data_IF_298481863942
#
_entry.id   IF_298481863942
#
_cell.length_a   1.000
_cell.length_b   1.000
_cell.length_c   1.000
_cell.angle_alpha   90.00
_cell.angle_beta   90.00
_cell.angle_gamma   90.00
#
_symmetry.space_group_name_H-M   'P 1'
#
loop_
_entity.id
_entity.type
_entity.pdbx_description
1 polymer ?
#
# COMPACT_ATOMS: atom_id res chain seq x y z
N UNK A 1 -22.75 52.34 -10.08
CA UNK A 1 -23.58 52.65 -9.39
C UNK A 1 -24.55 51.77 -8.50
N UNK A 2 -24.99 52.25 -7.62
CA UNK A 2 -25.80 52.05 -6.15
C UNK A 2 -25.40 49.93 -5.85
N UNK A 3 -24.76 49.94 -5.10
CA UNK A 3 -25.12 50.05 -3.49
C UNK A 3 -26.46 49.89 -3.38
N UNK A 4 -26.69 48.90 -1.64
CA UNK A 4 -27.63 48.64 -0.45
C UNK A 4 -26.92 47.20 -0.15
N UNK A 5 -26.66 47.57 1.20
CA UNK A 5 -26.84 47.89 2.48
C UNK A 5 -27.91 46.82 3.54
N UNK A 6 -27.24 46.37 4.56
CA UNK A 6 -27.42 45.93 6.10
C UNK A 6 -28.91 44.86 5.93
N UNK A 7 -28.46 44.12 6.89
CA UNK A 7 -29.08 43.55 8.20
C UNK A 7 -28.32 42.74 8.95
N UNK A 8 -28.24 43.45 9.95
CA UNK A 8 -27.65 43.05 11.58
C UNK A 8 -29.07 42.71 12.17
N UNK A 9 -28.98 41.55 13.13
CA UNK A 9 -30.35 41.21 14.14
C UNK A 9 -29.64 40.28 15.40
N UNK A 10 -28.62 40.85 15.98
CA UNK A 10 -28.76 39.86 17.08
C UNK A 10 -29.71 39.58 17.93
N UNK A 11 -29.81 38.51 18.43
CA UNK A 11 -30.85 38.12 19.64
C UNK A 11 -30.13 37.21 20.73
N UNK A 12 -29.82 37.95 21.71
CA UNK A 12 -29.65 37.26 22.73
C UNK A 12 -30.35 37.23 23.82
N UNK A 13 -30.64 35.46 24.37
CA UNK A 13 -31.40 34.99 25.83
C UNK A 13 -31.14 33.94 26.45
N UNK A 14 -29.94 34.18 27.29
CA UNK A 14 -30.78 33.91 28.86
C UNK A 14 -30.61 33.05 28.99
N UNK A 15 -29.98 32.34 30.18
CA UNK A 15 -29.94 31.15 31.39
C UNK A 15 -31.41 31.01 32.17
N UNK A 16 -31.81 30.46 32.74
CA UNK A 16 -32.17 29.67 33.73
C UNK A 16 -31.48 28.34 34.32
N UNK A 17 -31.50 29.26 35.62
CA UNK A 17 -30.54 28.04 36.36
C UNK A 17 -32.06 27.46 37.15
N UNK A 18 -32.27 26.22 37.39
CA UNK A 18 -32.97 25.75 38.51
C UNK A 18 -32.76 24.66 39.35
N UNK A 19 -31.62 25.17 40.78
CA UNK A 19 -31.49 24.37 42.16
C UNK A 19 -32.63 24.70 43.04
N UNK A 20 -32.87 23.56 42.84
CA UNK A 20 -33.59 22.53 44.56
C UNK A 20 -33.22 21.55 44.85
N UNK A 21 -33.02 19.99 45.78
CA UNK A 21 -32.67 21.06 46.98
C UNK A 21 -32.67 19.95 47.61
N UNK A 22 -31.69 19.32 48.80
CA UNK A 22 -31.78 18.47 49.61
C UNK A 22 -33.12 18.24 50.34
N UNK A 23 -32.91 16.85 50.71
CA UNK A 23 -33.37 16.29 51.50
C UNK A 23 -32.43 15.14 52.27
N UNK A 24 -32.00 14.90 53.15
CA UNK A 24 -31.85 14.01 54.46
C UNK A 24 -32.68 13.22 54.52
N UNK A 25 -31.79 11.61 54.76
CA UNK A 25 -32.83 10.71 55.62
C UNK A 25 -31.88 9.82 55.86
N UNK A 26 -31.75 9.37 56.71
CA UNK A 26 -30.89 8.30 57.79
C UNK A 26 -31.08 7.20 57.68
N UNK A 27 -30.27 6.57 57.66
CA UNK A 27 -29.66 4.99 58.38
C UNK A 27 -30.86 3.87 58.31
N UNK A 28 -30.25 2.56 58.04
CA UNK A 28 -30.02 1.72 58.26
C UNK A 28 -29.42 0.44 57.80
N UNK A 29 -28.32 0.06 58.63
CA UNK A 29 -27.18 -1.08 58.44
C UNK A 29 -28.25 -2.36 58.51
N UNK A 30 -27.86 -3.21 57.33
CA UNK A 30 -28.37 -4.42 57.04
C UNK A 30 -26.79 -5.03 56.85
N UNK A 31 -25.83 -5.68 57.38
CA UNK A 31 -24.95 -6.34 56.96
C UNK A 31 -25.56 -7.78 56.52
N UNK A 32 -25.36 -8.02 55.27
CA UNK A 32 -25.45 -9.16 54.63
C UNK A 32 -24.14 -9.54 54.12
N UNK A 33 -23.48 -10.33 54.30
CA UNK A 33 -22.34 -11.22 53.21
C UNK A 33 -22.76 -12.26 52.71
N UNK A 34 -22.71 -11.42 51.64
CA UNK A 34 -22.59 -13.04 50.27
C UNK A 34 -21.34 -13.38 49.30
N UNK A 35 -20.20 -13.58 49.56
CA UNK A 35 -19.61 -14.06 49.01
C UNK A 35 -19.79 -14.50 47.56
N UNK A 36 -20.00 -13.80 46.48
CA UNK A 36 -21.01 -14.43 45.29
C UNK A 36 -19.68 -13.61 44.26
N UNK A 37 -18.46 -13.99 44.20
CA UNK A 37 -17.31 -13.83 43.26
C UNK A 37 -18.26 -14.09 41.85
N UNK A 38 -18.85 -12.85 41.15
CA UNK A 38 -18.72 -12.83 39.75
C UNK A 38 -17.66 -12.41 39.06
N UNK A 39 -17.09 -12.33 38.62
CA UNK A 39 -15.36 -11.88 38.07
C UNK A 39 -16.17 -11.68 36.83
N UNK A 40 -16.97 -11.34 36.39
CA UNK A 40 -17.15 -10.64 35.00
C UNK A 40 -15.65 -10.12 34.05
N UNK A 41 -15.17 -10.67 33.62
CA UNK A 41 -13.84 -10.05 32.84
C UNK A 41 -14.41 -9.00 32.30
N UNK A 42 -14.18 -7.59 32.63
CA UNK A 42 -15.08 -6.67 31.68
C UNK A 42 -14.48 -6.76 29.99
N UNK A 43 -15.02 -7.02 29.10
CA UNK A 43 -14.94 -6.97 27.67
C UNK A 43 -13.89 -6.07 27.14
N UNK A 44 -13.08 -6.29 26.72
CA UNK A 44 -11.99 -5.28 25.79
C UNK A 44 -12.51 -5.11 24.58
N UNK A 45 -12.48 -3.77 24.99
CA UNK A 45 -12.43 -2.96 22.90
C UNK A 45 -11.71 -2.38 22.00
N UNK A 46 -11.51 -3.17 21.19
CA UNK A 46 -9.81 -2.64 20.49
C UNK A 46 -10.62 -1.59 19.32
N UNK A 47 -9.93 -0.28 18.93
CA UNK A 47 -10.16 -0.16 17.26
C UNK A 47 -8.93 -0.09 16.54
N UNK A 48 -9.78 -1.02 15.83
CA UNK A 48 -8.32 -1.10 14.35
C UNK A 48 -8.89 0.37 13.09
N UNK A 49 -7.47 0.50 12.68
CA UNK A 49 -7.83 2.07 11.65
C UNK A 49 -7.26 1.38 10.28
N UNK A 50 -7.77 1.51 9.12
CA UNK A 50 -6.94 0.98 7.92
C UNK A 50 -7.95 1.67 6.50
N UNK A 51 -7.49 1.66 5.72
CA UNK A 51 -7.82 2.31 4.62
C UNK A 51 -8.83 1.36 3.83
N UNK A 52 -8.80 0.11 3.75
CA UNK A 52 -9.76 -0.74 2.71
C UNK A 52 -11.25 -0.40 2.99
N UNK A 53 -12.32 -0.10 2.18
CA UNK A 53 -13.49 -0.11 2.34
C UNK A 53 -14.11 -1.34 2.73
N UNK A 54 -15.00 -0.77 4.39
CA UNK A 54 -15.49 -2.22 4.92
C UNK A 54 -16.39 -3.23 3.92
N UNK A 55 -16.58 -3.09 2.86
CA UNK A 55 -17.38 -3.72 2.57
C UNK A 55 -16.28 -5.26 1.64
N UNK A 56 -15.07 -4.20 1.37
CA UNK A 56 -13.69 -4.96 0.65
C UNK A 56 -13.26 -6.09 1.50
N UNK A 57 -13.80 -6.68 2.80
CA UNK A 57 -13.19 -7.68 3.72
C UNK A 57 -13.46 -7.22 5.30
N UNK A 58 -12.65 -6.53 5.30
CA UNK A 58 -12.45 -5.69 6.83
C UNK A 58 -14.11 -6.03 7.28
N UNK A 59 -15.72 -5.95 7.28
CA UNK A 59 -16.58 -6.17 7.91
C UNK A 59 -16.33 -7.57 8.72
N UNK A 60 -16.10 -8.55 7.22
CA UNK A 60 -16.26 -9.87 7.05
C UNK A 60 -14.94 -10.52 8.13
N UNK A 61 -13.75 -9.61 8.25
CA UNK A 61 -12.78 -10.34 9.20
C UNK A 61 -13.35 -9.54 11.13
N UNK A 62 -13.58 -8.67 10.90
CA UNK A 62 -14.15 -8.27 12.55
C UNK A 62 -15.45 -8.71 12.64
N UNK A 63 -16.30 -9.18 12.01
CA UNK A 63 -17.83 -10.22 12.46
C UNK A 63 -17.28 -11.41 12.64
N UNK A 64 -16.44 -12.01 12.30
CA UNK A 64 -16.11 -13.39 12.52
C UNK A 64 -15.04 -13.40 13.77
N UNK A 65 -14.04 -12.05 13.94
CA UNK A 65 -12.95 -12.37 15.25
C UNK A 65 -14.11 -12.01 16.44
N UNK A 66 -15.33 -11.40 16.35
CA UNK A 66 -16.03 -10.85 17.43
C UNK A 66 -16.93 -11.81 18.18
N UNK A 67 -17.29 -12.33 17.02
CA UNK A 67 -18.46 -13.53 17.30
C UNK A 67 -17.34 -15.26 17.97
N UNK A 68 -15.91 -14.96 17.38
CA UNK A 68 -15.45 -16.09 18.30
C UNK A 68 -14.52 -15.70 19.56
N UNK A 69 -14.54 -14.67 20.00
CA UNK A 69 -13.73 -13.41 20.93
C UNK A 69 -15.00 -12.89 21.58
N UNK A 70 -15.99 -13.17 22.37
CA UNK A 70 -16.82 -12.36 23.38
C UNK A 70 -16.07 -11.42 24.08
N UNK A 71 -15.24 -11.69 24.61
CA UNK A 71 -13.98 -10.79 25.61
C UNK A 71 -13.71 -9.78 24.96
N UNK A 72 -12.74 -9.75 23.86
CA UNK A 72 -12.17 -8.76 23.06
C UNK A 72 -12.81 -8.81 21.58
N UNK A 73 -13.60 -7.50 21.80
CA UNK A 73 -14.41 -6.86 20.66
C UNK A 73 -13.66 -5.81 19.94
N UNK A 74 -13.65 -6.36 18.52
CA UNK A 74 -12.99 -5.08 18.06
C UNK A 74 -13.61 -4.38 16.89
N UNK A 75 -13.51 -3.22 16.54
CA UNK A 75 -14.09 -2.53 15.94
C UNK A 75 -13.02 -1.09 14.69
N UNK A 76 -13.56 -1.57 13.38
CA UNK A 76 -12.62 -1.44 12.34
C UNK A 76 -13.04 0.22 12.26
N UNK A 77 -12.99 1.26 12.14
CA UNK A 77 -12.63 2.67 11.45
C UNK A 77 -11.74 2.50 10.32
N UNK A 78 -12.56 2.97 8.61
CA UNK A 78 -11.97 3.68 7.76
C UNK A 78 -10.88 4.88 7.75
N UNK A 79 -10.20 4.71 7.60
CA UNK A 79 -9.44 6.56 6.59
C UNK A 79 -8.99 6.30 4.98
N UNK A 80 -8.96 7.42 4.73
CA UNK A 80 -8.42 7.28 3.54
C UNK A 80 -6.89 7.55 3.11
N UNK A 81 -6.35 6.83 2.46
CA UNK A 81 -4.88 6.53 2.33
C UNK A 81 -4.17 7.70 1.40
N UNK A 82 -4.92 9.00 2.05
CA UNK A 82 -4.00 10.43 1.18
C UNK A 82 -3.25 10.98 2.26
N UNK A 83 -2.72 12.09 1.84
CA UNK A 83 -1.67 12.95 3.07
C UNK A 83 -2.54 13.43 4.54
N UNK A 84 -3.92 13.99 4.01
CA UNK A 84 -5.06 13.98 4.82
C UNK A 84 -5.56 13.21 5.70
N UNK A 85 -6.13 11.99 5.03
CA UNK A 85 -6.13 11.18 6.08
C UNK A 85 -4.78 10.21 6.67
N UNK A 86 -3.69 10.31 6.31
CA UNK A 86 -2.56 9.83 7.22
C UNK A 86 -2.13 10.98 8.26
N UNK A 87 -2.23 12.35 8.09
CA UNK A 87 -2.44 13.36 9.31
C UNK A 87 -3.17 13.20 10.01
N UNK A 88 -4.45 12.65 9.92
CA UNK A 88 -5.63 12.35 11.01
C UNK A 88 -5.25 11.36 11.44
N UNK A 89 -4.69 10.36 11.00
CA UNK A 89 -4.00 9.05 12.02
C UNK A 89 -2.92 9.54 12.64
N UNK A 90 -2.19 9.63 12.22
CA UNK A 90 -0.35 10.09 12.99
C UNK A 90 -1.30 11.34 14.50
N UNK A 91 -2.36 12.24 14.08
CA UNK A 91 -3.14 12.54 15.01
C UNK A 91 -3.59 12.38 15.91
N UNK A 92 -4.20 11.36 15.83
CA UNK A 92 -4.89 10.53 16.66
C UNK A 92 -4.09 9.56 17.40
N UNK A 93 -3.07 8.73 16.80
CA UNK A 93 -1.85 8.12 17.58
C UNK A 93 -1.18 8.87 18.49
N UNK A 94 -0.84 10.04 18.69
CA UNK A 94 -0.39 10.97 19.74
C UNK A 94 -1.72 11.66 20.59
N UNK A 95 -2.64 10.78 20.44
CA UNK A 95 -4.02 11.89 21.53
C UNK A 95 -3.92 10.32 22.64
N UNK A 96 -4.20 10.63 23.63
CA UNK A 96 -4.79 9.59 24.47
C UNK A 96 -6.36 9.09 24.36
N UNK A 97 -7.03 9.73 24.33
CA UNK A 97 -8.82 9.38 24.06
C UNK A 97 -8.86 9.42 22.39
N UNK A 98 -9.32 8.21 21.79
CA UNK A 98 -10.00 7.71 20.61
C UNK A 98 -8.83 7.56 19.72
N UNK A 99 -7.96 7.31 20.30
CA UNK A 99 -7.08 6.66 19.46
C UNK A 99 -6.79 5.18 19.18
N UNK A 100 -6.74 4.51 17.87
CA UNK A 100 -6.68 2.84 17.30
C UNK A 100 -5.65 2.37 18.46
N UNK A 101 -6.21 1.68 18.64
CA UNK A 101 -4.89 0.10 19.55
C UNK A 101 -4.43 -0.53 18.00
N UNK A 102 -4.63 -0.29 16.77
CA UNK A 102 -4.25 -1.40 16.01
C UNK A 102 -4.01 -0.11 14.55
N UNK A 103 -3.34 -0.05 14.05
CA UNK A 103 -3.75 0.37 12.81
C UNK A 103 -2.75 0.28 11.68
N UNK A 104 -3.11 0.52 10.42
CA UNK A 104 -2.03 0.14 8.67
C UNK A 104 -1.37 1.08 8.66
N UNK A 105 -0.27 1.11 8.14
CA UNK A 105 0.63 1.87 7.61
C UNK A 105 0.62 1.36 5.93
N UNK A 106 0.27 1.98 5.03
CA UNK A 106 0.42 1.49 3.51
C UNK A 106 1.88 2.34 3.02
N UNK A 107 2.63 1.49 2.79
CA UNK A 107 3.99 2.00 2.10
C UNK A 107 5.03 2.66 3.41
N UNK A 108 6.28 2.27 3.09
CA UNK A 108 7.33 2.24 4.13
C UNK A 108 7.67 3.61 4.50
N UNK A 109 7.15 4.82 3.77
CA UNK A 109 7.60 6.40 4.19
C UNK A 109 6.33 6.48 5.39
N UNK A 110 5.34 6.18 5.34
CA UNK A 110 4.54 5.82 6.31
C UNK A 110 4.46 5.39 7.62
N UNK A 111 5.26 4.09 7.53
CA UNK A 111 5.53 3.06 8.48
C UNK A 111 7.03 3.72 9.16
N UNK A 112 7.99 4.21 8.51
CA UNK A 112 9.44 4.68 9.12
C UNK A 112 9.24 6.29 10.15
N UNK A 113 8.32 6.87 9.24
CA UNK A 113 7.93 8.19 9.54
C UNK A 113 6.93 7.77 11.44
N UNK A 114 6.51 6.75 11.54
CA UNK A 114 5.53 7.00 12.91
C UNK A 114 6.31 5.83 13.58
N UNK A 115 7.55 5.06 13.02
CA UNK A 115 8.39 4.55 14.31
C UNK A 115 9.59 5.55 14.57
N UNK A 116 9.94 6.68 13.28
CA UNK A 116 10.65 7.76 14.03
C UNK A 116 9.65 8.60 15.11
N UNK A 117 9.06 8.60 15.07
CA UNK A 117 7.93 9.70 15.81
C UNK A 117 7.30 8.75 17.41
N UNK A 118 7.57 7.62 17.34
CA UNK A 118 7.47 7.03 18.95
C UNK A 118 6.10 6.62 18.88
N UNK A 119 4.98 6.72 17.17
CA UNK A 119 3.93 5.74 17.22
C UNK A 119 3.65 4.71 17.41
N UNK A 120 4.80 3.64 17.43
CA UNK A 120 4.39 2.05 17.44
C UNK A 120 5.30 1.68 18.23
N UNK A 121 4.65 0.35 18.94
CA UNK A 121 4.98 -0.12 20.29
C UNK A 121 5.69 -1.22 19.84
N UNK A 122 7.35 -1.77 20.21
CA UNK A 122 7.68 -2.92 19.86
C UNK A 122 7.30 -4.06 20.26
N UNK A 123 6.80 -5.12 19.11
CA UNK A 123 6.06 -6.37 19.73
C UNK A 123 7.17 -7.77 19.98
N UNK A 124 8.56 -7.62 19.95
CA UNK A 124 9.41 -8.97 20.32
C UNK A 124 9.19 -9.15 21.13
N UNK A 125 8.36 -8.65 22.67
CA UNK A 125 7.97 -9.27 23.95
C UNK A 125 6.46 -10.23 23.64
N UNK A 126 5.61 -9.33 22.80
CA UNK A 126 4.26 -9.73 22.85
C UNK A 126 4.39 -11.29 21.38
N UNK A 127 5.29 -11.07 21.22
CA UNK A 127 5.59 -11.86 19.81
C UNK A 127 5.90 -13.06 20.67
N UNK A 128 6.83 -13.09 21.49
CA UNK A 128 7.46 -13.72 22.62
C UNK A 128 6.43 -14.49 23.57
N UNK A 129 5.64 -13.94 24.09
CA UNK A 129 4.71 -14.40 25.28
C UNK A 129 3.74 -15.22 24.64
N UNK A 130 2.99 -14.70 23.20
CA UNK A 130 2.24 -15.39 23.15
C UNK A 130 2.61 -16.70 21.62
N UNK A 131 4.22 -17.03 21.81
CA UNK A 131 4.22 -17.81 20.87
C UNK A 131 4.54 -17.84 19.17
N UNK A 132 4.14 -16.49 18.73
CA UNK A 132 4.11 -16.37 17.20
C UNK A 132 5.04 -16.40 16.53
N UNK A 133 4.92 -17.63 15.66
CA UNK A 133 5.84 -18.03 15.22
C UNK A 133 6.23 -17.03 13.44
N UNK A 134 7.24 -16.02 13.44
CA UNK A 134 7.34 -15.10 12.69
C UNK A 134 8.00 -15.58 11.67
N UNK A 135 9.13 -16.62 11.39
CA UNK A 135 9.47 -17.44 10.45
C UNK A 135 9.14 -18.20 9.41
N UNK A 136 7.75 -18.70 10.83
CA UNK A 136 7.18 -19.63 9.85
C UNK A 136 5.58 -18.79 9.20
N UNK A 137 5.51 -18.02 9.47
CA UNK A 137 3.74 -17.25 8.86
C UNK A 137 4.80 -16.20 7.97
N UNK A 138 5.76 -15.44 8.49
CA UNK A 138 6.38 -14.47 7.74
C UNK A 138 7.72 -14.65 6.79
N UNK A 139 8.83 -14.93 7.62
CA UNK A 139 9.84 -15.01 7.63
C UNK A 139 10.43 -13.60 7.69
N UNK A 140 11.90 -13.44 8.92
CA UNK A 140 12.00 -12.66 9.69
C UNK A 140 13.02 -11.65 8.76
N UNK A 141 13.57 -12.81 7.82
CA UNK A 141 14.20 -12.43 6.54
C UNK A 141 13.28 -10.41 6.14
N UNK A 142 12.21 -10.98 5.94
CA UNK A 142 10.83 -9.77 5.31
C UNK A 142 10.65 -8.61 6.33
N UNK A 143 11.24 -8.83 7.73
CA UNK A 143 10.93 -7.69 8.49
C UNK A 143 12.18 -6.70 8.45
N UNK A 144 12.21 -5.19 8.32
CA UNK A 144 12.99 -4.38 8.96
C UNK A 144 12.83 -4.06 10.73
N UNK A 145 14.31 -3.90 11.26
CA UNK A 145 13.84 -3.28 12.58
C UNK A 145 14.37 -2.14 12.89
N UNK A 146 13.29 -1.63 13.90
CA UNK A 146 13.82 -0.14 14.34
C UNK A 146 14.41 -0.35 15.54
N UNK A 147 15.23 0.08 15.58
CA UNK A 147 16.15 -0.06 17.05
C UNK A 147 16.47 -1.06 17.54
N UNK A 148 16.87 -2.19 16.41
CA UNK A 148 16.84 -3.76 16.94
C UNK A 148 15.65 -4.12 17.27
N UNK A 149 14.41 -3.60 17.24
CA UNK A 149 12.93 -4.05 17.84
C UNK A 149 12.08 -4.36 16.43
N UNK A 150 11.13 -5.08 16.44
CA UNK A 150 10.27 -5.19 15.47
C UNK A 150 9.10 -4.40 15.85
N UNK A 151 8.34 -3.39 15.52
CA UNK A 151 7.63 -2.25 15.47
C UNK A 151 6.25 -2.43 14.55
N UNK A 152 6.54 -3.71 14.03
CA UNK A 152 5.10 -4.05 13.33
C UNK A 152 4.82 -5.62 12.11
N UNK A 153 3.99 -5.79 11.60
CA UNK A 153 4.18 -6.98 11.01
C UNK A 153 3.47 -6.89 9.83
N UNK A 154 4.22 -7.32 8.29
CA UNK A 154 3.34 -6.77 7.27
C UNK A 154 1.77 -8.03 6.85
N UNK A 155 0.81 -7.43 6.79
CA UNK A 155 -0.31 -8.35 6.54
C UNK A 155 -0.60 -9.11 5.04
N UNK A 156 0.00 -8.36 3.97
CA UNK A 156 -0.23 -8.38 2.97
C UNK A 156 1.45 -8.46 2.03
N UNK A 157 1.58 -8.98 0.98
CA UNK A 157 2.25 -9.33 0.14
C UNK A 157 1.69 -8.26 -0.96
N UNK A 158 2.79 -7.31 -1.88
CA UNK A 158 2.11 -6.27 -2.80
C UNK A 158 3.22 -7.60 -3.94
N UNK A 159 2.73 -7.70 -5.19
CA UNK A 159 2.99 -8.59 -6.48
C UNK A 159 2.88 -7.34 -7.59
N UNK A 160 3.72 -6.75 -7.77
CA UNK A 160 3.82 -6.21 -9.11
C UNK A 160 3.48 -6.66 -10.21
N UNK A 161 3.02 -6.65 -11.43
CA UNK A 161 3.16 -7.37 -12.83
C UNK A 161 2.73 -6.34 -13.38
N UNK A 162 2.36 -6.80 -15.01
CA UNK A 162 1.88 -5.91 -16.18
C UNK A 162 0.43 -6.41 -16.18
N UNK A 163 -0.56 -6.06 -16.29
CA UNK A 163 -1.92 -6.24 -17.10
C UNK A 163 -2.22 -5.77 -18.61
N UNK A 164 -2.47 -6.85 -19.19
CA UNK A 164 -2.54 -6.68 -20.53
C UNK A 164 -3.96 -7.06 -21.06
N UNK A 165 -4.13 -6.29 -22.12
CA UNK A 165 -5.84 -6.73 -23.03
C UNK A 165 -5.75 -7.90 -23.66
N UNK A 166 -6.29 -9.01 -23.31
CA UNK A 166 -5.51 -10.19 -24.03
C UNK A 166 -6.35 -10.39 -25.39
N UNK A 167 -7.61 -9.50 -25.62
CA UNK A 167 -8.02 -9.23 -27.02
C UNK A 167 -7.01 -8.43 -28.37
N UNK A 168 -6.27 -7.40 -27.02
CA UNK A 168 -4.79 -6.72 -28.12
C UNK A 168 -3.68 -7.33 -28.57
N UNK A 169 -3.12 -8.60 -27.82
CA UNK A 169 -2.27 -9.40 -27.79
C UNK A 169 -3.00 -10.59 -29.22
N UNK A 170 -3.85 -11.06 -29.00
CA UNK A 170 -4.60 -11.75 -30.10
C UNK A 170 -4.60 -11.22 -31.44
N UNK A 171 -5.08 -9.78 -31.48
CA UNK A 171 -4.87 -8.85 -32.83
C UNK A 171 -3.44 -9.00 -33.38
N UNK A 172 -2.21 -9.36 -32.83
CA UNK A 172 -1.11 -8.78 -33.31
C UNK A 172 -0.59 -10.37 -33.12
N UNK A 173 -0.89 -11.25 -32.58
CA UNK A 173 -0.41 -12.64 -32.37
C UNK A 173 0.66 -12.84 -31.77
N UNK A 174 0.61 -12.12 -30.35
CA UNK A 174 1.77 -12.06 -29.63
C UNK A 174 1.32 -12.87 -28.09
N UNK A 175 2.10 -14.05 -27.36
CA UNK A 175 1.63 -14.48 -26.54
C UNK A 175 1.68 -13.75 -25.19
N UNK A 176 1.11 -14.04 -23.59
CA UNK A 176 1.68 -12.83 -22.70
C UNK A 176 2.87 -13.73 -22.54
N UNK A 177 3.82 -12.72 -21.60
CA UNK A 177 4.97 -12.62 -21.76
C UNK A 177 5.41 -13.34 -19.99
N UNK A 178 6.20 -14.42 -20.33
CA UNK A 178 6.29 -15.16 -18.90
C UNK A 178 7.92 -14.54 -18.83
N UNK A 179 9.05 -14.26 -19.35
CA UNK A 179 10.41 -13.79 -19.03
C UNK A 179 10.74 -12.61 -19.98
N UNK A 180 10.60 -11.47 -19.51
CA UNK A 180 10.90 -10.52 -20.71
C UNK A 180 11.77 -9.14 -19.90
N UNK A 181 12.24 -8.46 -20.54
CA UNK A 181 12.65 -7.08 -20.43
C UNK A 181 12.05 -5.95 -20.27
N UNK A 182 12.66 -5.03 -19.78
CA UNK A 182 11.88 -3.54 -20.48
C UNK A 182 12.44 -3.03 -21.71
N UNK A 183 13.02 -3.44 -22.37
CA UNK A 183 13.39 -3.55 -23.75
C UNK A 183 12.48 -4.38 -24.30
N UNK A 184 11.87 -5.38 -24.20
CA UNK A 184 10.83 -6.38 -24.40
C UNK A 184 9.41 -5.56 -24.55
N UNK A 185 9.31 -4.90 -22.86
CA UNK A 185 7.79 -4.38 -23.02
C UNK A 185 7.99 -2.65 -23.51
N UNK A 186 8.97 -2.18 -24.42
CA UNK A 186 8.54 -1.20 -24.50
C UNK A 186 8.26 -1.79 -26.80
N UNK A 187 9.06 -2.64 -26.90
CA UNK A 187 9.02 -3.37 -28.39
C UNK A 187 7.67 -3.90 -28.34
N UNK A 188 7.03 -4.80 -27.50
CA UNK A 188 5.15 -4.65 -27.12
C UNK A 188 4.44 -3.91 -27.19
N UNK A 189 4.73 -2.47 -26.35
CA UNK A 189 4.19 -1.31 -26.54
C UNK A 189 3.99 -0.80 -27.46
N UNK A 190 4.81 -0.59 -28.57
CA UNK A 190 5.20 -0.09 -29.74
C UNK A 190 3.93 -0.58 -30.72
N UNK A 191 4.15 -2.36 -30.66
CA UNK A 191 3.68 -2.71 -31.47
C UNK A 191 1.86 -2.56 -31.54
N UNK A 192 1.59 -2.90 -30.02
CA UNK A 192 0.68 -2.45 -29.59
C UNK A 192 -0.62 -1.10 -29.32
N UNK A 193 0.71 -0.25 -29.69
CA UNK A 193 0.05 1.44 -30.17
C UNK A 193 -0.62 1.47 -31.13
N UNK A 194 -1.93 1.25 -31.72
CA UNK A 194 -2.53 1.24 -32.76
C UNK A 194 -4.42 1.87 -32.77
N UNK A 195 -4.84 2.50 -33.35
CA UNK A 195 -6.34 3.17 -33.96
C UNK A 195 -6.67 3.68 -32.14
N UNK A 196 -5.69 4.50 -31.74
CA UNK A 196 -6.15 5.80 -31.43
C UNK A 196 -5.61 5.08 -29.71
N UNK A 197 -5.55 4.07 -29.45
CA UNK A 197 -5.44 2.80 -28.23
C UNK A 197 -3.57 3.09 -28.18
N UNK A 198 -3.42 3.87 -26.76
CA UNK A 198 -2.01 3.12 -26.55
C UNK A 198 -1.35 2.02 -26.26
N UNK A 199 0.14 1.68 -26.80
CA UNK A 199 0.19 0.63 -26.27
C UNK A 199 0.69 0.13 -24.84
N UNK A 200 0.97 1.28 -23.99
CA UNK A 200 1.18 0.46 -23.02
C UNK A 200 0.59 2.33 -21.68
N UNK A 201 0.84 2.02 -20.65
CA UNK A 201 0.27 3.09 -19.48
C UNK A 201 1.11 2.88 -18.13
N UNK A 202 1.77 3.35 -18.14
CA UNK A 202 2.72 3.50 -16.19
C UNK A 202 2.21 4.58 -15.71
N UNK A 203 1.27 4.98 -14.84
CA UNK A 203 1.29 6.34 -14.10
C UNK A 203 2.28 6.74 -13.68
N UNK A 204 2.21 8.46 -13.90
CA UNK A 204 3.36 9.35 -13.64
C UNK A 204 3.56 9.33 -11.64
N UNK A 205 4.77 8.91 -11.75
CA UNK A 205 5.40 9.31 -10.51
C UNK A 205 6.49 8.19 -9.80
N UNK A 206 7.49 9.25 -8.98
CA UNK A 206 8.07 8.84 -8.48
C UNK A 206 8.50 7.58 -8.14
N UNK A 207 7.61 6.89 -8.22
CA UNK A 207 7.64 4.99 -7.53
C UNK A 207 7.50 4.32 -8.58
N UNK A 208 6.58 4.86 -9.88
CA UNK A 208 6.93 3.97 -10.96
C UNK A 208 7.10 4.60 -11.94
N UNK A 209 8.34 5.23 -11.80
CA UNK A 209 9.53 5.40 -12.86
C UNK A 209 9.93 4.08 -13.28
N UNK A 210 10.58 3.69 -14.50
CA UNK A 210 10.34 2.74 -15.76
C UNK A 210 12.02 2.80 -15.20
N UNK A 211 12.85 3.43 -14.75
CA UNK A 211 14.27 4.15 -14.36
C UNK A 211 14.38 3.34 -12.98
N UNK A 212 13.53 3.78 -12.28
CA UNK A 212 13.50 3.00 -10.53
C UNK A 212 13.27 1.73 -10.99
N UNK A 213 12.11 0.97 -11.60
CA UNK A 213 12.03 -0.43 -11.91
C UNK A 213 13.37 -0.96 -12.58
N UNK A 214 14.27 -0.63 -13.83
CA UNK A 214 15.37 -1.16 -13.97
C UNK A 214 16.83 -1.21 -13.22
N UNK A 215 16.93 -0.05 -12.49
CA UNK A 215 17.50 0.09 -11.15
C UNK A 215 17.16 -1.20 -10.24
N UNK A 216 16.30 -1.38 -9.54
CA UNK A 216 15.82 -2.17 -8.60
C UNK A 216 15.47 -3.69 -9.31
N UNK A 217 15.55 -4.07 -10.47
CA UNK A 217 15.75 -4.96 -10.89
C UNK A 217 17.07 -5.39 -11.00
N UNK A 218 18.02 -4.67 -11.60
CA UNK A 218 19.63 -4.87 -11.23
C UNK A 218 19.84 -4.63 -10.19
N UNK A 219 19.67 -4.01 -9.16
CA UNK A 219 20.37 -4.32 -8.04
C UNK A 219 18.97 -4.68 -6.77
N UNK A 220 18.54 -5.27 -6.35
CA UNK A 220 17.22 -5.69 -5.74
C UNK A 220 17.66 -4.97 -4.39
N UNK A 221 18.79 -5.08 -3.93
CA UNK A 221 19.07 -4.64 -2.22
C UNK A 221 19.63 -3.03 -2.62
N UNK A 222 19.18 -2.55 -1.33
CA UNK A 222 19.35 -0.90 -1.49
C UNK A 222 19.54 -0.28 -2.57
N UNK A 223 18.86 -0.47 -4.24
CA UNK A 223 18.84 -0.05 -5.58
C UNK A 223 19.43 1.78 -5.55
N UNK A 224 18.81 2.44 -4.79
CA UNK A 224 18.87 3.67 -4.12
C UNK A 224 20.67 4.37 -4.01
N UNK A 225 21.13 3.25 -3.24
CA UNK A 225 22.43 3.31 -2.62
C UNK A 225 23.84 2.48 -3.61
N UNK A 226 24.66 3.14 -3.38
CA UNK A 226 26.07 3.04 -3.50
C UNK A 226 26.52 2.13 -2.38
N UNK A 227 28.10 1.35 -2.80
CA UNK A 227 28.78 0.58 -1.65
C UNK A 227 29.21 1.96 -0.35
N UNK A 228 29.30 3.10 -1.08
CA UNK A 228 29.70 4.01 0.22
C UNK A 228 28.49 4.68 0.91
N UNK A 229 27.36 4.48 0.56
CA UNK A 229 26.11 4.94 1.06
C UNK A 229 25.65 6.15 0.54
N UNK A 230 26.35 6.78 -1.01
CA UNK A 230 25.61 7.78 -0.87
C UNK A 230 24.61 7.49 -2.23
N UNK A 231 24.14 8.21 -3.50
CA UNK A 231 23.33 7.96 -3.77
C UNK A 231 23.55 6.65 -5.47
N UNK A 232 23.24 6.15 -6.05
CA UNK A 232 23.40 5.70 -7.17
C UNK A 232 22.97 5.61 -8.27
N UNK A 233 22.62 6.86 -8.70
CA UNK A 233 21.94 7.30 -9.72
C UNK A 233 22.70 7.34 -11.25
N UNK A 234 23.87 7.18 -10.59
CA UNK A 234 24.92 6.97 -12.21
C UNK A 234 25.16 5.19 -12.55
N UNK A 235 23.82 4.90 -11.93
CA UNK A 235 24.33 3.18 -12.41
C UNK A 235 23.58 3.09 -13.85
N UNK A 236 23.62 2.43 -14.84
CA UNK A 236 23.37 2.36 -16.25
C UNK A 236 22.20 2.24 -15.88
N UNK A 237 21.75 0.74 -15.77
CA UNK A 237 20.06 0.61 -15.58
C UNK A 237 19.57 1.94 -15.37
N UNK A 238 19.38 2.60 -14.33
CA UNK A 238 18.35 4.04 -14.08
C UNK A 238 18.73 4.73 -15.60
N UNK A 239 19.71 5.04 -16.44
CA UNK A 239 19.51 5.16 -17.42
C UNK A 239 18.92 5.12 -18.40
N UNK A 240 19.19 3.86 -18.51
CA UNK A 240 18.39 2.62 -19.50
C UNK A 240 16.81 3.00 -19.44
N UNK A 241 16.38 2.70 -18.19
CA UNK A 241 14.77 3.08 -17.68
C UNK A 241 14.38 4.41 -18.30
N UNK A 242 14.92 5.33 -18.16
CA UNK A 242 14.30 6.78 -18.23
C UNK A 242 14.66 6.47 -19.66
N UNK A 243 15.01 5.90 -20.85
CA UNK A 243 15.41 6.14 -21.94
C UNK A 243 14.15 5.72 -22.60
N UNK A 244 14.00 4.66 -21.86
CA UNK A 244 13.25 3.11 -22.47
C UNK A 244 11.54 4.49 -22.61
N UNK A 245 11.46 4.81 -21.07
CA UNK A 245 10.14 5.97 -20.96
C UNK A 245 10.45 7.02 -21.98
N UNK A 246 10.89 7.51 -22.02
CA UNK A 246 11.06 8.62 -22.79
C UNK A 246 10.83 8.41 -24.44
N UNK A 247 11.04 7.53 -24.98
CA UNK A 247 10.90 6.60 -26.49
C UNK A 247 9.78 6.46 -26.57
N UNK A 248 9.08 6.00 -24.66
CA UNK A 248 7.70 5.29 -25.18
C UNK A 248 6.62 6.53 -25.30
N UNK A 249 7.08 7.81 -24.31
CA UNK A 249 6.29 8.98 -24.60
C UNK A 249 6.77 9.95 -26.34
N UNK A 250 7.40 9.65 -26.17
CA UNK A 250 7.77 10.37 -27.85
C UNK A 250 7.52 9.68 -28.85
N UNK A 251 7.22 8.50 -29.06
CA UNK A 251 6.60 7.95 -30.23
C UNK A 251 5.36 7.47 -29.99
N UNK A 252 4.90 8.25 -28.99
CA UNK A 252 3.09 8.20 -28.77
C UNK A 252 2.39 6.67 -27.77
N UNK A 253 3.51 5.86 -27.97
CA UNK A 253 3.10 4.84 -27.33
C UNK A 253 2.51 4.66 -25.78
N UNK A 254 2.59 5.69 -24.95
CA UNK A 254 2.45 5.97 -23.40
C UNK A 254 1.79 7.35 -24.15
N UNK A 255 0.83 8.10 -22.65
CA UNK A 255 0.32 9.23 -22.30
C UNK A 255 2.08 9.75 -22.20
N UNK A 256 1.55 10.97 -22.35
CA UNK A 256 3.16 12.03 -21.75
C UNK A 256 3.13 12.38 -20.10
N UNK A 257 4.05 12.56 -19.75
CA UNK A 257 4.13 12.77 -18.18
C UNK A 257 3.09 13.69 -17.54
N UNK A 258 2.97 14.81 -18.73
CA UNK A 258 2.43 16.03 -17.86
C UNK A 258 0.97 15.79 -18.29
N UNK A 259 0.45 14.83 -19.44
CA UNK A 259 -0.48 14.78 -19.52
C UNK A 259 -1.27 13.71 -18.44
N UNK A 260 -0.27 12.74 -18.35
CA UNK A 260 -0.87 11.85 -16.82
C UNK A 260 -1.05 12.54 -15.58
N UNK A 261 0.04 13.46 -15.34
CA UNK A 261 -0.25 14.31 -14.23
C UNK A 261 -1.54 15.47 -14.19
N UNK A 262 -1.76 15.75 -15.21
CA UNK A 262 -2.77 16.86 -15.39
C UNK A 262 -3.96 16.39 -15.44
N UNK A 263 -4.12 15.54 -16.03
CA UNK A 263 -5.34 14.19 -16.18
C UNK A 263 -5.38 13.73 -15.01
N UNK A 264 -4.96 13.76 -13.99
CA UNK A 264 -5.46 12.37 -12.81
C UNK A 264 -5.41 10.79 -13.62
N UNK A 265 -4.67 10.80 -14.60
CA UNK A 265 -5.19 9.31 -14.84
C UNK A 265 -4.95 7.74 -14.65
N UNK A 266 -5.86 7.07 -14.21
CA UNK A 266 -5.75 5.98 -13.39
C UNK A 266 -5.36 4.86 -14.67
N UNK A 267 -4.47 3.91 -13.63
CA UNK A 267 -3.89 2.61 -14.56
C UNK A 267 -5.19 1.67 -14.84
N UNK A 268 -6.20 1.35 -14.06
CA UNK A 268 -7.13 0.50 -13.97
C UNK A 268 -8.43 1.55 -15.11
N UNK A 269 -8.86 2.60 -15.23
CA UNK A 269 -9.73 2.96 -15.91
C UNK A 269 -8.80 2.99 -17.21
N UNK A 270 -7.30 3.63 -17.63
CA UNK A 270 -6.73 3.88 -18.92
C UNK A 270 -6.68 2.18 -19.42
N UNK A 271 -6.87 1.13 -19.12
CA UNK A 271 -6.92 -0.40 -19.40
C UNK A 271 -8.29 -0.89 -19.99
N UNK A 272 -9.37 -0.82 -18.48
CA UNK A 272 -10.58 -1.14 -18.78
C UNK A 272 -11.06 -0.54 -19.63
N UNK A 273 -11.16 1.18 -20.25
CA UNK A 273 -11.62 1.55 -21.33
C UNK A 273 -11.20 1.56 -22.42
N UNK A 274 -10.46 0.46 -22.53
CA UNK A 274 -9.30 0.40 -23.84
C UNK A 274 -8.74 1.51 -24.27
N UNK A 275 -8.33 2.46 -23.47
CA UNK A 275 -7.50 2.92 -24.36
C UNK A 275 -6.00 2.90 -23.98
N UNK A 276 -5.21 2.30 -23.11
CA UNK A 276 -3.88 1.47 -23.30
C UNK A 276 -4.43 -0.07 -23.40
N UNK A 277 -3.47 -0.96 -23.75
CA UNK A 277 -3.23 -2.12 -23.87
C UNK A 277 -2.41 -2.84 -23.16
N UNK A 278 -1.73 -2.33 -22.27
CA UNK A 278 -0.86 -2.66 -21.36
C UNK A 278 -1.26 -1.57 -19.97
N UNK A 279 -0.65 -2.12 -18.41
CA UNK A 279 -0.64 -1.31 -17.67
C UNK A 279 0.43 -2.01 -16.58
N UNK A 280 0.91 -1.20 -15.91
CA UNK A 280 1.81 -1.54 -14.70
C UNK A 280 1.19 -1.03 -13.69
N UNK A 281 1.31 -2.25 -12.97
CA UNK A 281 0.39 -2.38 -11.71
C UNK A 281 0.43 -3.19 -10.64
N UNK A 282 -0.66 -3.99 -9.76
CA UNK A 282 -0.10 -4.93 -9.12
C UNK A 282 -1.73 -5.80 -8.10
N UNK A 283 -1.27 -6.55 -7.41
CA UNK A 283 -2.33 -7.03 -7.10
C UNK A 283 -3.89 -6.05 -6.46
N UNK A 284 -3.85 -4.91 -6.37
CA UNK A 284 -4.55 -4.34 -5.90
C UNK A 284 -5.88 -3.43 -6.84
N UNK A 285 -4.93 -4.03 -7.97
CA UNK A 285 -6.11 -3.41 -9.23
C UNK A 285 -7.16 -5.03 -8.88
N UNK A 286 -7.14 -5.78 -8.76
CA UNK A 286 -7.83 -7.01 -8.93
C UNK A 286 -9.30 -6.68 -8.42
N UNK A 287 -10.25 -5.90 -7.81
CA UNK A 287 -11.15 -4.94 -7.19
C UNK A 287 -11.41 -4.35 -8.75
N UNK A 288 -10.76 -3.42 -9.19
CA UNK A 288 -11.48 -2.64 -10.34
C UNK A 288 -11.22 -3.69 -11.30
N UNK A 289 -10.42 -4.71 -11.89
CA UNK A 289 -10.07 -5.48 -12.67
C UNK A 289 -11.38 -6.61 -13.08
N UNK A 290 -12.04 -6.93 -12.06
CA UNK A 290 -13.46 -7.74 -11.31
C UNK A 290 -14.74 -7.04 -11.40
N UNK A 291 -14.92 -5.74 -11.88
CA UNK A 291 -15.83 -5.12 -11.88
C UNK A 291 -15.84 -4.45 -13.08
N UNK A 292 -17.22 -5.60 -13.61
CA UNK A 292 -17.93 -5.18 -15.26
C UNK A 292 -18.93 -4.38 -15.18
N UNK A 293 -19.49 -4.12 -13.74
CA UNK A 293 -20.94 -3.22 -13.73
C UNK A 293 -20.20 -1.50 -14.06
N UNK A 294 -18.84 -1.21 -13.38
CA UNK A 294 -18.63 0.14 -13.27
C UNK A 294 -17.88 0.11 -14.90
N UNK A 295 -17.09 -1.05 -15.40
CA UNK A 295 -16.36 -1.12 -16.64
C UNK A 295 -16.49 -2.04 -17.28
N UNK A 296 -17.66 -1.93 -18.27
CA UNK A 296 -18.69 -3.17 -19.01
C UNK A 296 -17.14 -3.25 -20.44
N UNK A 297 -16.96 -4.60 -20.52
CA UNK A 297 -16.07 -4.85 -21.92
C UNK A 297 -16.30 -5.78 -21.99
N UNK A 298 -15.71 -6.40 -23.18
CA UNK A 298 -15.92 -7.32 -24.42
C UNK A 298 -14.64 -8.67 -24.32
N UNK A 299 -13.60 -7.51 -23.72
CA UNK A 299 -12.31 -8.52 -23.47
C UNK A 299 -11.62 -8.93 -22.06
N UNK A 300 -10.97 -9.88 -22.00
CA UNK A 300 -10.30 -10.74 -20.91
C UNK A 300 -9.30 -9.70 -20.73
N UNK A 301 -8.50 -9.61 -19.44
CA UNK A 301 -7.62 -9.15 -18.69
C UNK A 301 -6.64 -10.14 -18.43
N UNK A 302 -4.94 -10.29 -19.41
CA UNK A 302 -4.34 -11.38 -18.54
C UNK A 302 -3.14 -10.62 -17.64
N UNK A 303 -1.99 -11.63 -17.05
CA UNK A 303 -1.12 -11.09 -16.33
C UNK A 303 0.42 -12.12 -16.86
N UNK A 304 1.63 -10.47 -17.02
CA UNK A 304 2.58 -11.06 -17.14
C UNK A 304 3.36 -10.46 -15.84
N UNK A 305 5.03 -10.75 -15.21
CA UNK A 305 5.65 -10.60 -14.19
C UNK A 305 5.94 -9.56 -14.50
N UNK A 306 6.61 -8.80 -13.71
CA UNK A 306 6.69 -7.49 -14.06
C UNK A 306 8.21 -8.03 -14.86
N UNK A 307 8.62 -6.49 -15.59
CA UNK A 307 9.69 -6.66 -16.70
C UNK A 307 10.70 -6.74 -16.08
N UNK A 308 11.79 -7.10 -16.95
CA UNK A 308 13.85 -7.57 -15.42
C UNK A 308 14.32 -6.39 -16.30
N UNK A 309 15.42 -6.18 -16.01
CA UNK A 309 16.72 -5.61 -16.45
C UNK A 309 17.91 -6.52 -17.32
N UNK A 310 17.14 -7.67 -16.86
CA UNK A 310 17.98 -8.86 -17.92
C UNK A 310 17.21 -10.17 -17.62
N UNK A 311 16.69 -10.82 -18.29
CA UNK A 311 16.21 -12.29 -18.88
C UNK A 311 16.84 -13.15 -17.44
N UNK A 312 15.64 -14.29 -17.60
CA UNK A 312 16.23 -15.05 -16.20
C UNK A 312 16.08 -14.53 -14.70
N UNK A 313 15.76 -13.37 -14.72
CA UNK A 313 15.81 -12.77 -12.89
C UNK A 313 14.35 -12.46 -12.97
N UNK A 314 13.90 -12.80 -11.46
CA UNK A 314 12.49 -12.62 -11.03
C UNK A 314 12.56 -11.28 -9.98
N UNK A 315 12.70 -10.50 -10.30
CA UNK A 315 12.63 -9.04 -9.11
C UNK A 315 11.73 -8.78 -8.59
N UNK A 316 11.10 -8.38 -7.93
CA UNK A 316 9.43 -7.70 -7.75
C UNK A 316 9.77 -6.26 -6.66
N UNK A 317 8.94 -5.26 -7.68
CA UNK A 317 9.17 -4.06 -6.49
C UNK A 317 8.07 -3.85 -5.66
N UNK A 318 7.20 -5.13 -5.56
CA UNK A 318 6.12 -5.36 -4.50
C UNK A 318 6.81 -5.16 -3.21
N UNK A 319 6.70 -6.55 -3.10
CA UNK A 319 6.80 -6.57 -1.53
C UNK A 319 5.85 -6.70 -0.15
N UNK A 320 6.61 -6.82 1.30
CA UNK A 320 5.94 -6.58 2.00
C UNK A 320 4.70 -5.73 2.39
N UNK A 321 3.84 -5.17 2.46
CA UNK A 321 2.97 -4.17 2.38
C UNK A 321 1.41 -4.18 3.63
N UNK A 322 0.95 -3.71 3.42
CA UNK A 322 -0.19 -3.23 5.12
C UNK A 322 0.21 -3.46 6.10
N UNK A 323 1.20 -2.70 6.73
CA UNK A 323 2.15 -2.84 8.02
C UNK A 323 0.81 -2.50 9.34
N UNK A 324 0.72 -3.55 9.75
CA UNK A 324 -0.05 -3.18 10.87
C UNK A 324 1.07 -3.41 12.34
N UNK A 325 0.32 -2.46 12.78
CA UNK A 325 1.29 -1.71 13.95
C UNK A 325 0.10 -1.91 15.22
N UNK A 326 0.80 -2.03 16.69
CA UNK A 326 0.32 -1.11 17.96
C UNK A 326 0.86 0.24 18.18
N UNK A 327 -0.40 0.47 18.50
CA UNK A 327 -0.06 2.20 18.94
C UNK A 327 0.46 2.02 20.85
N UNK A 328 1.45 2.66 20.64
CA UNK A 328 2.39 2.92 21.55
C UNK A 328 1.69 2.93 23.12
N UNK A 329 0.64 3.58 22.56
CA UNK A 329 -0.38 4.52 23.74
C UNK A 329 -1.29 3.87 24.15
N UNK A 330 -1.79 2.64 23.45
CA UNK A 330 -2.73 1.43 23.92
C UNK A 330 -2.82 0.88 25.14
N UNK A 331 -3.47 0.40 25.73
CA UNK A 331 -3.47 0.05 27.06
C UNK A 331 -3.69 -1.18 27.12
N UNK A 332 -4.45 -1.83 25.73
CA UNK A 332 -4.83 -3.27 25.43
C UNK A 332 -3.66 -3.98 24.98
N UNK A 333 -2.48 -4.04 24.96
CA UNK A 333 -1.54 -4.27 23.50
C UNK A 333 -1.33 -5.63 23.57
N UNK A 334 -1.54 -6.59 24.49
CA UNK A 334 -1.65 -7.65 24.41
C UNK A 334 -2.66 -8.46 23.53
N UNK A 335 -4.16 -8.00 23.83
CA UNK A 335 -4.95 -8.12 23.44
C UNK A 335 -5.29 -7.41 21.82
N UNK A 336 -4.28 -6.36 21.58
CA UNK A 336 -3.71 -6.51 20.29
C UNK A 336 -3.54 -6.74 19.10
N UNK A 337 -2.51 -7.38 20.16
CA UNK A 337 -1.47 -8.71 19.52
C UNK A 337 -1.98 -10.20 19.15
N UNK A 338 -3.16 -10.44 19.99
CA UNK A 338 -4.25 -11.60 20.06
C UNK A 338 -4.59 -11.55 18.38
N UNK A 339 -5.46 -10.28 18.33
CA UNK A 339 -5.95 -10.06 17.34
C UNK A 339 -4.96 -10.06 15.68
N UNK A 340 -3.71 -9.40 16.12
CA UNK A 340 -2.97 -9.32 14.94
C UNK A 340 -2.18 -10.64 14.27
N UNK A 341 -1.91 -11.70 15.50
CA UNK A 341 -1.58 -13.04 15.27
C UNK A 341 -2.97 -13.85 14.59
N UNK A 342 -3.92 -14.08 14.70
CA UNK A 342 -4.95 -14.47 14.53
C UNK A 342 -5.31 -13.85 12.91
N UNK A 343 -5.64 -12.60 12.90
CA UNK A 343 -5.66 -11.66 11.54
C UNK A 343 -4.39 -12.14 10.38
N UNK A 344 -3.42 -13.02 10.43
CA UNK A 344 -1.80 -13.11 10.03
C UNK A 344 -1.97 -14.45 9.69
N UNK A 345 -2.58 -15.55 10.53
CA UNK A 345 -3.53 -16.67 10.20
C UNK A 345 -4.05 -16.84 9.66
N UNK A 346 -4.75 -16.49 9.75
CA UNK A 346 -6.24 -16.86 9.50
C UNK A 346 -7.35 -15.95 8.80
N UNK A 347 -7.48 -14.42 9.48
CA UNK A 347 -8.40 -13.75 9.53
C UNK A 347 -7.93 -12.83 7.65
N UNK A 348 -7.07 -12.89 7.05
CA UNK A 348 -6.41 -12.38 6.22
C UNK A 348 -7.18 -12.41 5.07
N UNK A 349 -7.51 -14.21 5.30
CA UNK A 349 -7.90 -14.82 4.19
C UNK A 349 -9.29 -13.95 3.25
N UNK A 350 -9.61 -13.68 4.23
CA UNK A 350 -11.02 -13.25 4.05
C UNK A 350 -10.99 -11.51 2.97
N UNK A 351 -10.00 -11.35 3.04
CA UNK A 351 -9.15 -10.05 2.51
C UNK A 351 -9.04 -10.63 0.68
N UNK A 352 -8.71 -11.68 0.59
CA UNK A 352 -8.36 -11.85 -0.93
C UNK A 352 -9.02 -11.75 -1.81
N UNK A 353 -10.38 -11.79 -1.96
CA UNK A 353 -11.26 -11.29 -2.83
C UNK A 353 -11.04 -10.18 -3.58
N UNK A 354 -10.61 -9.48 -2.49
CA UNK A 354 -10.43 -7.86 -2.85
C UNK A 354 -9.00 -7.60 -3.21
N UNK A 355 -7.81 -8.84 -3.55
CA UNK A 355 -6.65 -8.78 -3.89
C UNK A 355 -5.67 -8.41 -3.02
N UNK A 356 -6.17 -8.95 -1.87
CA UNK A 356 -5.00 -8.83 -0.73
C UNK A 356 -4.22 -10.11 -1.13
N UNK A 357 -2.62 -10.32 -1.25
CA UNK A 357 -2.40 -11.84 -1.05
C UNK A 357 -1.72 -11.97 0.56
N UNK A 358 -2.18 -12.89 1.09
CA UNK A 358 -1.31 -12.75 2.32
C UNK A 358 -0.28 -13.13 2.65
N UNK A 359 0.71 -12.52 3.69
CA UNK A 359 2.29 -12.56 3.73
C UNK A 359 2.53 -14.13 4.08
N UNK A 360 1.48 -15.23 5.16
CA UNK A 360 1.52 -16.36 5.62
C UNK A 360 1.87 -17.44 4.42
N UNK A 361 3.17 -17.47 4.86
CA UNK A 361 3.71 -18.32 3.62
C UNK A 361 3.13 -19.94 3.30
N UNK A 362 2.55 -20.63 4.28
CA UNK A 362 2.03 -21.64 4.24
C UNK A 362 0.26 -21.49 3.24
N UNK A 363 0.04 -20.07 3.02
CA UNK A 363 -1.14 -20.17 1.67
C UNK A 363 -1.04 -21.05 0.50
N UNK A 364 -2.28 -21.36 0.11
CA UNK A 364 -2.28 -22.03 -0.80
C UNK A 364 -2.69 -21.49 -2.18
N UNK A 365 -1.24 -21.00 -3.18
CA UNK A 365 -1.45 -19.88 -4.17
C UNK A 365 -2.79 -20.26 -4.83
N UNK A 366 -2.98 -21.73 -5.33
CA UNK A 366 -4.55 -22.35 -6.20
C UNK A 366 -5.51 -21.71 -5.47
N UNK A 367 -5.68 -21.93 -4.45
CA UNK A 367 -6.77 -21.56 -3.32
C UNK A 367 -7.06 -19.79 -3.44
N UNK A 368 -5.83 -19.18 -3.23
CA UNK A 368 -5.71 -17.67 -3.54
C UNK A 368 -6.32 -17.01 -4.39
N UNK A 369 -5.58 -17.97 -6.13
CA UNK A 369 -6.15 -17.04 -7.58
C UNK A 369 -7.30 -17.52 -7.82
N UNK A 370 -8.21 -18.78 -7.23
CA UNK A 370 -9.46 -18.74 -6.94
C UNK A 370 -10.55 -17.81 -6.47
N UNK A 371 -9.67 -17.61 -4.95
CA UNK A 371 -10.58 -16.30 -4.50
C UNK A 371 -10.70 -15.23 -4.98
N UNK A 372 -9.85 -14.85 -5.66
CA UNK A 372 -9.35 -13.77 -6.40
C UNK A 372 -9.80 -13.43 -7.90
N UNK A 373 -10.53 -14.48 -8.39
CA UNK A 373 -10.78 -14.76 -9.50
C UNK A 373 -12.15 -14.61 -8.85
N UNK A 374 -12.61 -15.55 -8.17
CA UNK A 374 -13.97 -15.85 -8.16
C UNK A 374 -14.95 -15.43 -9.14
N UNK A 375 -16.19 -15.40 -9.18
CA UNK A 375 -17.18 -16.25 -10.85
C UNK A 375 -16.40 -15.31 -11.65
N UNK A 376 -15.57 -14.52 -11.79
CA UNK A 376 -15.39 -13.52 -13.28
C UNK A 376 -14.01 -14.43 -14.17
N UNK A 377 -14.38 -15.76 -14.04
CA UNK A 377 -13.51 -16.10 -15.04
C UNK A 377 -13.26 -15.91 -16.75
N UNK A 378 -14.89 -15.22 -17.29
CA UNK A 378 -14.84 -14.50 -18.11
C UNK A 378 -13.86 -13.26 -18.90
N UNK A 379 -13.77 -12.55 -17.56
CA UNK A 379 -13.08 -11.19 -18.05
C UNK A 379 -11.51 -11.52 -17.25
N UNK A 380 -10.83 -12.61 -16.34
CA UNK A 380 -9.90 -13.13 -15.71
C UNK A 380 -9.93 -14.04 -16.11
N UNK A 381 -8.07 -13.94 -17.10
CA UNK A 381 -7.13 -15.05 -17.52
C UNK A 381 -7.06 -15.65 -16.17
N UNK A 382 -7.53 -16.78 -15.42
CA UNK A 382 -7.04 -17.89 -14.59
C UNK A 382 -5.26 -18.28 -14.45
N UNK A 383 -5.12 -18.56 -15.32
CA UNK A 383 -3.90 -19.17 -15.59
C UNK A 383 -2.70 -18.01 -15.81
N UNK A 384 -2.46 -17.05 -16.25
CA UNK A 384 -1.76 -15.89 -16.33
C UNK A 384 -1.71 -15.61 -15.12
N UNK A 385 -2.71 -15.34 -13.99
CA UNK A 385 -3.07 -14.89 -12.71
C UNK A 385 -2.17 -16.17 -11.79
N UNK A 386 -2.41 -16.98 -11.94
CA UNK A 386 -1.78 -18.01 -10.78
C UNK A 386 -0.53 -17.97 -11.37
N UNK A 387 0.23 -18.20 -12.52
CA UNK A 387 1.77 -17.99 -12.81
C UNK A 387 2.54 -16.92 -12.52
N UNK A 388 1.49 -15.39 -12.07
CA UNK A 388 2.24 -14.67 -11.52
C UNK A 388 2.15 -14.26 -10.20
N UNK A 389 1.18 -15.25 -9.63
CA UNK A 389 0.69 -15.44 -8.22
C UNK A 389 2.08 -16.09 -7.51
N UNK A 390 2.32 -17.34 -7.86
CA UNK A 390 3.06 -18.46 -7.59
C UNK A 390 4.47 -18.44 -8.19
N UNK A 391 5.05 -17.24 -9.28
CA UNK A 391 6.22 -17.01 -9.02
C UNK A 391 7.33 -16.79 -7.79
N UNK A 392 8.12 -17.63 -7.83
CA UNK A 392 9.37 -17.37 -6.52
C UNK A 392 9.95 -15.81 -6.81
N UNK A 393 9.71 -14.92 -6.17
CA UNK A 393 9.43 -13.58 -6.30
C UNK A 393 11.47 -13.26 -5.64
N UNK A 394 12.57 -12.94 -5.93
CA UNK A 394 13.09 -11.84 -5.44
C UNK A 394 12.53 -10.58 -4.71
N UNK A 395 12.12 -10.23 -3.70
CA UNK A 395 11.69 -8.82 -3.21
C UNK A 395 12.81 -7.48 -3.49
N UNK A 396 12.37 -6.79 -3.43
CA UNK A 396 13.24 -5.24 -3.40
C UNK A 396 13.13 -5.20 -2.33
N UNK A 397 14.60 -5.01 -1.54
CA UNK A 397 14.78 -4.79 -0.13
C UNK A 397 15.26 -3.22 0.26
N UNK A 398 15.25 -3.16 1.28
CA UNK A 398 15.80 -1.72 1.25
C UNK A 398 15.97 -1.57 2.96
N UNK A 399 17.53 -1.81 3.55
CA UNK A 399 18.38 -1.93 4.92
C UNK A 399 18.33 -0.26 4.77
N UNK A 400 18.65 0.66 3.68
CA UNK A 400 19.47 1.95 3.91
C UNK A 400 17.91 3.02 4.08
N UNK A 401 17.71 4.23 4.74
CA UNK A 401 16.98 4.78 4.57
C UNK A 401 17.06 5.84 4.53
N UNK A 402 18.32 6.52 4.76
CA UNK A 402 19.03 8.32 4.74
C UNK A 402 18.38 9.16 3.80
N UNK A 403 17.81 9.67 3.87
CA UNK A 403 16.86 11.15 3.29
C UNK A 403 16.67 10.30 2.09
N UNK A 404 15.71 9.27 2.08
CA UNK A 404 15.28 8.29 1.44
C UNK A 404 13.63 9.23 0.67
N UNK A 405 12.62 9.76 1.59
CA UNK A 405 11.78 10.64 0.75
C UNK A 405 12.40 11.68 0.09
N UNK A 406 13.45 12.37 0.66
CA UNK A 406 14.22 13.47 -0.02
C UNK A 406 14.57 12.91 -1.56
N UNK A 407 15.23 11.90 -1.45
CA UNK A 407 15.89 11.20 -2.82
C UNK A 407 14.29 10.85 -3.66
N UNK A 408 13.55 10.31 -3.17
CA UNK A 408 11.98 10.15 -4.04
C UNK A 408 11.83 11.41 -4.96
N UNK A 409 11.39 12.43 -4.40
CA UNK A 409 11.09 14.30 -4.47
C UNK A 409 12.04 14.84 -5.28
N UNK A 410 13.73 14.31 -5.66
CA UNK A 410 14.53 14.59 -6.24
C UNK A 410 13.85 14.23 -7.57
N UNK A 411 14.26 12.38 -7.45
CA UNK A 411 14.03 11.60 -8.39
C UNK A 411 12.97 12.43 -9.34
N UNK A 412 11.49 12.50 -8.90
CA UNK A 412 10.77 13.00 -9.64
C UNK A 412 10.69 14.56 -10.16
N UNK A 413 11.14 15.07 -9.60
CA UNK A 413 11.37 16.37 -10.40
C UNK A 413 12.32 16.83 -11.40
N UNK A 414 14.01 15.62 -11.00
CA UNK A 414 14.44 15.43 -12.40
C UNK A 414 14.23 15.19 -13.55
N UNK A 415 12.99 13.96 -12.87
CA UNK A 415 12.89 12.48 -14.67
C UNK A 415 11.53 13.65 -15.17
N UNK A 416 11.25 14.63 -14.22
CA UNK A 416 9.87 15.37 -14.95
C UNK A 416 10.43 16.02 -15.81
N UNK A 417 11.57 17.01 -15.25
CA UNK A 417 12.80 17.79 -16.32
C UNK A 417 12.90 17.19 -17.82
N UNK A 418 13.37 16.08 -17.68
CA UNK A 418 14.20 15.75 -18.48
C UNK A 418 12.68 14.70 -19.62
N UNK A 419 11.87 14.68 -19.25
CA UNK A 419 10.26 14.18 -20.13
C UNK A 419 9.67 14.90 -21.03
N UNK A 420 10.04 16.68 -20.36
CA UNK A 420 9.62 17.44 -20.62
C UNK A 420 10.55 18.38 -21.79
N UNK A 421 11.48 17.22 -21.95
CA UNK A 421 12.86 18.38 -22.97
C UNK A 421 13.46 18.98 -22.43
N UNK A 422 13.56 19.75 -20.87
CA UNK A 422 14.53 20.62 -20.13
C UNK A 422 16.11 20.68 -20.30
N UNK A 423 15.95 18.91 -19.90
CA UNK A 423 17.46 18.57 -19.75
C UNK A 423 18.06 17.14 -20.82
N UNK A 424 19.23 17.03 -20.84
CA UNK A 424 19.06 15.59 -21.60
C UNK A 424 19.42 14.46 -19.71
N UNK A 425 19.53 13.46 -20.72
CA UNK A 425 19.53 12.08 -19.48
C UNK A 425 20.77 12.38 -18.72
N UNK A 426 21.62 12.32 -19.44
CA UNK A 426 23.06 12.06 -18.41
C UNK A 426 23.07 13.85 -17.59
N UNK A 427 22.65 14.92 -17.81
CA UNK A 427 22.41 16.37 -17.05
C UNK A 427 21.09 15.35 -15.76
N UNK A 428 20.24 14.78 -16.20
CA UNK A 428 19.10 14.28 -15.20
C UNK A 428 19.58 13.73 -14.28
N UNK A 429 20.93 12.57 -15.04
CA UNK A 429 21.34 11.50 -13.97
C UNK A 429 22.56 12.52 -12.98
N UNK A 430 22.94 13.27 -13.26
CA UNK A 430 24.42 14.14 -12.65
C UNK A 430 23.82 14.94 -11.76
N UNK A 431 22.40 15.43 -11.96
CA UNK A 431 21.26 16.36 -11.00
C UNK A 431 20.78 16.03 -9.89
N UNK A 432 20.56 14.39 -10.13
CA UNK A 432 19.57 13.28 -9.01
C UNK A 432 21.02 12.92 -8.26
N UNK A 433 22.10 12.73 -9.04
CA UNK A 433 23.55 11.84 -8.13
C UNK A 433 23.98 13.21 -6.83
N UNK A 434 24.28 14.44 -7.34
CA UNK A 434 24.60 15.49 -6.82
C UNK A 434 23.35 15.97 -5.49
N UNK A 435 22.42 16.12 -5.93
CA UNK A 435 20.83 16.36 -5.14
C UNK A 435 20.85 15.66 -4.04
N UNK A 436 20.80 14.37 -4.16
CA UNK A 436 20.65 13.02 -3.27
C UNK A 436 21.85 12.85 -2.78
N UNK A 437 23.30 13.17 -2.45
CA UNK A 437 24.33 12.62 -2.45
C UNK A 437 24.23 14.06 -1.13
N UNK A 438 23.90 15.53 -1.70
CA UNK A 438 24.08 16.52 -0.63
C UNK A 438 22.82 16.19 0.66
N UNK A 439 22.12 15.34 0.08
CA UNK A 439 20.70 15.49 1.39
C UNK A 439 21.27 14.33 2.32
N UNK A 440 21.84 12.94 1.68
CA UNK A 440 22.45 12.39 2.25
C UNK A 440 23.06 12.59 3.50
N UNK A 441 24.64 13.05 2.92
CA UNK A 441 25.68 13.67 3.69
C UNK A 441 25.24 14.71 4.66
N UNK A 442 23.59 15.14 4.75
CA UNK A 442 23.17 16.65 5.49
C UNK A 442 22.77 15.82 6.77
N UNK A 443 22.45 14.37 6.33
CA UNK A 443 21.53 13.96 7.57
C UNK A 443 22.08 12.62 8.32
N UNK A 444 23.08 12.42 7.45
CA UNK A 444 24.21 11.54 8.13
C UNK A 444 24.81 12.21 9.64
N UNK A 445 24.65 13.21 9.28
CA UNK A 445 25.66 14.33 10.11
C UNK A 445 24.84 14.44 11.96
#
# INVERSE_FOLDING_TARGET
MKQWLKGVMSLALAATIVVTGCSNGKENANSNTDAGGNGGSSVVNLTVWGAVPEENGPQTVIDKWNAAHPDIQVKYVRYINDDSGNTKLDTALMMQSDAPDIFFSYGENNLFRRENSGMTAPLDELISAQGFDVDGVIGSENLLKYNDQIHYLPAYKNIDFVVLNKSALDEIGEPVPTDWTWDDFADLALKLNKDGRKGAFVTPGADLLIGKFTLVSSQPKDSFYNAEGLSNFNNPAMKKGLEIQKKLYDEGAMVSWGEGIANKLDPANELLTGKAAMVYGGAWMMRSLKDTDTWPRDFAVAFAPAPQYEKGTNVNNGGMNDFMSINNNSAHKEEAFQFISWYLQEGNMDMIPGGRIPTNKTADFDQVTQMIVGDKQDVIDQESLGNVLKANYTFAVREKATAFPQITTITKEEAEKYFMNQQSVDETLKAMQERADKVIQSESK
#
